data_IF_647938261151
#
_entry.id   IF_647938261151
#
_cell.length_a   1.000
_cell.length_b   1.000
_cell.length_c   1.000
_cell.angle_alpha   90.00
_cell.angle_beta   90.00
_cell.angle_gamma   90.00
#
_symmetry.space_group_name_H-M   'P 1'
#
loop_
_entity.id
_entity.type
_entity.pdbx_description
1 polymer ?
#
# COMPACT_ATOMS: atom_id res chain seq x y z
N UNK A 1 -15.66 1.45 -1.83
CA UNK A 1 -14.54 1.62 -0.61
C UNK A 1 -13.50 2.80 -0.89
N UNK A 2 -13.29 3.45 0.73
CA UNK A 2 -12.51 4.54 1.23
C UNK A 2 -11.15 4.31 1.55
N UNK A 3 -10.26 4.96 2.20
CA UNK A 3 -8.67 4.73 2.22
C UNK A 3 -8.29 6.48 2.50
N UNK A 4 -6.89 5.94 2.64
CA UNK A 4 -6.38 7.32 2.56
C UNK A 4 -6.91 8.76 2.03
N UNK A 5 -6.39 9.78 2.32
CA UNK A 5 -6.77 11.32 1.83
C UNK A 5 -8.52 11.30 1.11
N UNK A 6 -9.34 10.05 1.89
CA UNK A 6 -10.75 10.35 1.48
C UNK A 6 -11.60 11.75 2.29
N UNK A 7 -12.38 12.28 1.23
CA UNK A 7 -13.22 13.38 1.46
C UNK A 7 -14.33 12.82 2.34
N UNK A 8 -14.89 13.68 3.48
CA UNK A 8 -16.27 13.41 3.97
C UNK A 8 -17.11 13.23 2.43
N UNK A 9 -18.08 11.94 2.68
CA UNK A 9 -19.08 11.96 1.71
C UNK A 9 -20.15 11.82 1.85
N UNK A 10 -21.97 11.90 1.83
CA UNK A 10 -22.59 11.52 2.57
C UNK A 10 -22.83 11.75 4.08
N UNK A 11 -22.31 12.56 4.71
CA UNK A 11 -22.67 12.68 6.27
C UNK A 11 -20.63 11.93 6.81
N UNK A 12 -20.17 10.63 6.00
CA UNK A 12 -19.87 9.92 6.49
C UNK A 12 -18.01 10.09 6.40
N UNK A 13 -16.95 9.77 6.85
CA UNK A 13 -15.55 9.59 6.27
C UNK A 13 -15.39 8.38 5.95
N UNK A 14 -14.52 8.02 5.08
CA UNK A 14 -14.01 6.69 4.62
C UNK A 14 -12.52 6.43 4.64
N UNK A 15 -11.86 7.84 5.21
CA UNK A 15 -10.67 7.48 5.81
C UNK A 15 -10.66 6.87 7.13
N UNK A 16 -11.29 6.02 7.39
CA UNK A 16 -11.32 5.57 9.21
C UNK A 16 -11.11 3.99 9.29
N UNK A 17 -10.64 3.66 10.40
CA UNK A 17 -10.01 2.69 10.67
C UNK A 17 -10.62 2.28 12.43
N UNK A 18 -10.22 0.70 12.59
CA UNK A 18 -10.66 0.19 13.92
C UNK A 18 -10.52 -1.07 13.56
N UNK A 19 -9.49 -1.44 14.91
CA UNK A 19 -8.98 -2.34 15.26
C UNK A 19 -9.78 -3.17 16.58
N UNK A 20 -9.52 -4.55 16.96
CA UNK A 20 -10.10 -4.72 18.12
C UNK A 20 -9.07 -5.55 18.97
N UNK A 21 -9.03 -5.70 20.25
CA UNK A 21 -7.91 -6.03 20.95
C UNK A 21 -8.25 -7.68 21.85
N UNK A 22 -9.24 -7.31 21.82
CA UNK A 22 -10.70 -8.36 22.81
C UNK A 22 -10.06 -9.77 22.13
N UNK A 23 -9.87 -10.93 22.83
CA UNK A 23 -10.20 -12.29 22.53
C UNK A 23 -11.79 -12.91 22.84
N UNK A 24 -11.60 -14.21 23.08
CA UNK A 24 -12.89 -14.88 22.78
C UNK A 24 -13.26 -14.85 24.74
N UNK A 25 -12.01 -14.96 25.62
CA UNK A 25 -12.00 -14.51 27.04
C UNK A 25 -12.39 -13.01 27.43
N UNK A 26 -13.04 -12.98 28.25
CA UNK A 26 -13.29 -11.45 28.40
C UNK A 26 -12.12 -10.52 28.82
N UNK A 27 -11.32 -11.09 29.65
CA UNK A 27 -10.06 -10.50 30.24
C UNK A 27 -8.49 -10.53 29.74
N UNK A 28 -8.86 -11.25 28.52
CA UNK A 28 -8.03 -11.94 27.69
C UNK A 28 -7.94 -10.91 26.60
N UNK A 29 -6.33 -10.55 26.40
CA UNK A 29 -6.45 -9.79 25.31
C UNK A 29 -5.80 -10.15 23.89
N UNK A 30 -5.67 -10.12 22.81
CA UNK A 30 -4.40 -10.06 21.69
C UNK A 30 -3.06 -10.04 22.02
N UNK A 31 -2.39 -10.47 21.86
CA UNK A 31 -0.87 -9.96 22.26
C UNK A 31 -0.36 -8.54 21.36
N UNK A 32 0.38 -7.90 21.70
CA UNK A 32 0.84 -6.88 21.49
C UNK A 32 1.22 -7.09 19.84
N UNK A 33 2.22 -7.76 19.52
CA UNK A 33 2.83 -7.83 18.26
C UNK A 33 1.73 -8.24 17.34
N UNK A 34 0.57 -9.37 17.85
CA UNK A 34 -0.82 -9.83 16.87
C UNK A 34 -1.22 -8.76 16.17
N UNK A 35 -1.79 -7.47 17.29
CA UNK A 35 -2.55 -6.40 17.42
C UNK A 35 -1.52 -5.42 16.84
N UNK A 36 -0.50 -5.47 16.54
CA UNK A 36 0.48 -3.98 15.72
C UNK A 36 0.94 -4.97 14.22
N UNK A 37 0.30 -6.27 13.61
CA UNK A 37 0.48 -6.68 12.58
C UNK A 37 -1.21 -6.50 12.18
N UNK A 38 -2.19 -6.29 12.64
CA UNK A 38 -3.55 -6.66 12.49
C UNK A 38 -3.41 -5.19 12.12
N UNK A 39 -3.29 -4.14 12.52
CA UNK A 39 -3.36 -2.38 13.01
C UNK A 39 -2.57 -2.47 11.41
N UNK A 40 -1.13 -2.99 11.10
CA UNK A 40 -0.31 -2.97 9.66
C UNK A 40 -1.67 -3.91 8.52
N UNK A 41 -2.23 -4.54 8.68
CA UNK A 41 -3.26 -4.66 7.80
C UNK A 41 -4.31 -4.34 6.87
N UNK A 42 -4.61 -3.39 8.47
CA UNK A 42 -5.78 -2.55 7.98
C UNK A 42 -5.29 -1.61 7.30
N UNK A 43 -4.08 -0.95 7.59
CA UNK A 43 -3.16 0.51 7.10
C UNK A 43 -3.32 -0.33 5.78
N UNK A 44 -2.18 -1.41 5.63
CA UNK A 44 -2.70 -1.83 3.59
C UNK A 44 -3.66 -1.41 2.99
N UNK A 45 -5.11 -2.54 3.67
CA UNK A 45 -6.42 -2.00 3.16
C UNK A 45 -6.94 -0.25 2.75
N UNK A 46 -6.43 0.95 3.63
CA UNK A 46 -6.35 1.98 3.94
C UNK A 46 -5.57 2.85 2.64
N UNK A 47 -4.33 1.82 2.20
CA UNK A 47 -3.41 2.16 0.97
C UNK A 47 -3.91 1.58 -0.16
N UNK A 48 -4.82 0.89 -0.09
CA UNK A 48 -5.99 0.39 -1.57
C UNK A 48 -5.07 -0.98 -1.99
N UNK A 49 -4.32 -1.51 -0.82
CA UNK A 49 -4.12 -3.06 -0.94
C UNK A 49 -4.93 -4.01 -0.39
N UNK A 50 -5.20 -5.57 -1.63
CA UNK A 50 -6.48 -6.49 -1.55
C UNK A 50 -5.45 -7.32 -1.01
N UNK A 51 -6.48 -8.48 0.03
CA UNK A 51 -5.80 -9.84 0.32
C UNK A 51 -4.89 -9.98 -0.65
N UNK A 52 -3.41 -10.82 0.08
CA UNK A 52 -2.79 -11.73 -1.40
C UNK A 52 -3.32 -12.68 -1.62
N UNK A 53 -4.26 -13.84 -1.44
CA UNK A 53 -5.01 -14.76 -1.51
C UNK A 53 -6.16 -14.34 -2.47
N UNK A 54 -6.56 -13.38 -2.94
CA UNK A 54 -6.64 -12.92 -4.56
C UNK A 54 -6.39 -12.76 -5.56
N UNK A 55 -4.85 -12.91 -5.61
CA UNK A 55 -4.20 -13.02 -7.05
C UNK A 55 -3.73 -14.36 -6.92
N UNK A 56 -3.65 -15.17 -8.12
CA UNK A 56 -3.96 -16.10 -8.72
C UNK A 56 -1.84 -16.41 -8.99
N UNK A 57 -0.64 -15.23 -8.17
CA UNK A 57 0.42 -15.68 -8.14
C UNK A 57 0.84 -16.22 -7.10
N UNK A 58 1.24 -17.21 -7.08
CA UNK A 58 1.99 -18.15 -5.98
C UNK A 58 3.18 -16.99 -4.43
N UNK A 59 3.78 -16.19 -5.72
CA UNK A 59 4.83 -14.69 -4.81
C UNK A 59 3.72 -13.89 -3.94
N UNK A 60 2.91 -13.89 -4.13
CA UNK A 60 1.94 -13.15 -2.95
C UNK A 60 1.60 -13.60 -1.82
N UNK A 61 1.92 -14.53 -1.86
CA UNK A 61 1.31 -15.57 -0.32
C UNK A 61 2.36 -15.33 0.66
N UNK A 62 2.14 -15.69 2.17
CA UNK A 62 2.66 -15.55 3.07
C UNK A 62 2.95 -14.13 3.57
N UNK A 63 2.62 -13.23 3.00
CA UNK A 63 2.71 -11.63 3.54
C UNK A 63 1.58 -11.52 4.33
N UNK A 64 2.06 -10.06 5.03
CA UNK A 64 1.14 -9.65 5.81
C UNK A 64 -0.30 -9.10 5.36
N UNK A 65 -0.98 -9.17 3.94
CA UNK A 65 -2.04 -8.83 3.06
C UNK A 65 -2.31 -10.21 3.19
N UNK A 66 -2.06 -11.67 3.75
CA UNK A 66 -2.85 -12.81 4.05
C UNK A 66 -4.27 -12.48 4.34
N UNK A 67 -5.18 -13.32 3.93
CA UNK A 67 -6.44 -13.00 4.42
C UNK A 67 -6.89 -13.94 5.52
N UNK A 68 -6.01 -15.04 5.87
CA UNK A 68 -6.59 -15.74 7.16
C UNK A 68 -4.51 -15.07 7.99
N UNK A 69 -4.85 -15.21 9.05
CA UNK A 69 -3.46 -15.14 10.20
C UNK A 69 -3.37 -16.79 10.40
N UNK A 70 -1.93 -16.51 10.24
CA UNK A 70 -0.77 -17.90 10.33
C UNK A 70 -0.08 -17.67 11.93
N UNK A 71 -0.54 -18.76 12.68
CA UNK A 71 -0.40 -19.12 13.93
C UNK A 71 1.54 -19.15 13.87
N UNK A 72 1.71 -19.36 13.09
CA UNK A 72 3.68 -19.27 12.44
C UNK A 72 3.95 -17.75 11.59
N UNK A 73 4.44 -17.20 12.48
CA UNK A 73 4.88 -16.07 11.81
C UNK A 73 6.32 -16.57 11.51
N UNK A 74 6.25 -16.42 9.67
CA UNK A 74 7.59 -15.79 9.04
C UNK A 74 8.05 -14.62 9.34
N UNK A 75 9.47 -14.18 9.02
CA UNK A 75 9.64 -12.85 8.43
C UNK A 75 9.32 -12.22 7.47
N UNK A 76 8.73 -13.26 6.56
CA UNK A 76 7.22 -12.23 5.11
C UNK A 76 6.35 -11.96 5.75
N UNK A 77 5.34 -12.43 6.89
CA UNK A 77 4.06 -11.98 7.89
C UNK A 77 4.39 -10.38 8.21
N UNK A 78 5.58 -9.85 8.11
CA UNK A 78 6.00 -8.63 8.28
C UNK A 78 6.04 -7.54 7.23
N UNK A 79 6.10 -7.93 6.07
CA UNK A 79 6.16 -7.44 4.84
C UNK A 79 5.19 -7.16 4.17
N UNK A 80 5.04 -6.29 3.22
CA UNK A 80 3.82 -6.40 2.08
C UNK A 80 4.45 -7.43 1.00
N UNK A 81 3.81 -8.11 0.36
CA UNK A 81 3.96 -8.75 -0.69
C UNK A 81 4.37 -7.75 -2.19
N UNK A 82 4.88 -8.12 -3.24
CA UNK A 82 4.75 -7.92 -4.47
C UNK A 82 3.74 -7.29 -4.90
N UNK A 83 2.39 -7.67 -5.21
CA UNK A 83 1.01 -7.54 -5.11
C UNK A 83 0.65 -6.56 -4.18
N UNK A 84 0.80 -6.49 -2.94
CA UNK A 84 0.13 -5.55 -2.30
C UNK A 84 1.33 -4.27 -2.53
N UNK A 85 2.23 -4.48 -2.54
CA UNK A 85 3.74 -3.01 -3.01
C UNK A 85 2.76 -2.81 -4.43
N UNK A 86 2.92 -2.79 -5.33
CA UNK A 86 1.99 -2.34 -6.65
C UNK A 86 0.68 -1.65 -6.42
N UNK A 87 -0.51 -2.19 -5.48
CA UNK A 87 -1.03 -1.32 -5.30
C UNK A 87 -1.32 -0.20 -4.45
N UNK A 88 -0.41 -0.65 -3.36
CA UNK A 88 0.28 0.57 -2.73
C UNK A 88 0.60 1.38 -3.56
N UNK A 89 1.88 1.12 -3.68
CA UNK A 89 2.44 2.26 -4.75
C UNK A 89 1.58 3.31 -6.06
N UNK A 90 0.01 2.12 -6.71
CA UNK A 90 -0.81 2.90 -7.38
C UNK A 90 -1.49 4.26 -6.63
N UNK A 91 -1.58 3.34 -5.11
CA UNK A 91 -2.59 5.01 -4.16
C UNK A 91 -1.86 5.52 -3.85
N UNK A 92 -0.46 5.27 -3.78
CA UNK A 92 0.36 6.45 -3.56
C UNK A 92 0.98 7.38 -4.77
N UNK A 93 0.37 6.98 -6.18
CA UNK A 93 0.51 7.88 -7.33
C UNK A 93 0.55 9.20 -7.16
N UNK A 94 0.34 9.94 -5.68
CA UNK A 94 0.68 11.29 -5.27
C UNK A 94 1.80 11.31 -4.05
N UNK A 95 2.53 12.21 -4.03
CA UNK A 95 3.07 12.50 -2.72
C UNK A 95 2.42 12.30 -2.00
N UNK A 96 1.92 11.20 -1.07
CA UNK A 96 1.11 11.61 0.60
C UNK A 96 2.15 11.96 1.48
N UNK A 97 1.42 13.13 1.90
CA UNK A 97 1.85 13.97 3.24
C UNK A 97 0.93 12.90 4.89
N UNK A 98 1.60 12.45 5.45
CA UNK A 98 1.31 12.14 6.70
C UNK A 98 1.68 13.27 7.64
N UNK A 99 0.81 13.41 8.68
CA UNK A 99 1.04 14.24 10.08
C UNK A 99 1.17 13.02 11.08
N UNK A 100 2.07 12.72 11.20
CA UNK A 100 2.17 11.32 12.70
C UNK A 100 2.59 12.33 13.71
N UNK A 101 1.29 11.79 14.71
CA UNK A 101 1.23 13.03 15.98
C UNK A 101 1.52 11.60 17.39
N UNK A 102 2.36 11.77 18.05
CA UNK A 102 2.64 10.93 19.45
C UNK A 102 2.87 12.19 20.50
N UNK A 103 2.33 11.76 21.52
CA UNK A 103 2.27 12.36 22.94
C UNK A 103 2.05 14.40 22.88
N UNK A 104 1.42 14.46 21.49
CA UNK A 104 1.43 16.07 21.26
C UNK A 104 2.62 16.58 20.10
N UNK A 105 3.67 15.71 20.02
CA UNK A 105 4.61 16.06 18.97
C UNK A 105 3.92 15.73 17.95
N UNK A 106 3.72 16.46 16.59
CA UNK A 106 3.91 16.10 15.57
C UNK A 106 4.29 16.34 14.15
N UNK A 107 5.25 15.15 14.03
CA UNK A 107 6.05 15.43 12.31
C UNK A 107 5.09 15.12 11.45
N UNK A 108 5.56 16.40 10.03
CA UNK A 108 5.18 15.49 8.47
C UNK A 108 6.24 15.13 7.85
N UNK A 109 5.52 13.70 7.71
CA UNK A 109 6.74 12.81 6.76
C UNK A 109 5.68 12.84 5.54
N UNK A 110 6.73 12.94 4.20
CA UNK A 110 5.70 12.95 2.49
C UNK A 110 6.84 11.29 2.60
N UNK A 111 6.00 10.52 2.11
CA UNK A 111 6.12 9.12 1.29
C UNK A 111 5.80 9.62 -0.37
N UNK A 112 6.63 8.77 -1.04
CA UNK A 112 6.83 8.89 -2.56
C UNK A 112 6.70 7.24 -3.03
N UNK A 113 5.81 7.22 -3.67
CA UNK A 113 5.67 5.85 -4.46
C UNK A 113 6.78 5.14 -5.58
N UNK A 114 7.53 6.28 -5.93
CA UNK A 114 8.20 5.95 -6.91
C UNK A 114 9.66 7.08 -6.78
N UNK A 115 10.77 6.45 -6.65
CA UNK A 115 11.56 7.29 -6.87
C UNK A 115 11.71 8.31 -8.25
N UNK A 116 12.82 9.54 -8.56
CA UNK A 116 12.69 10.48 -9.59
C UNK A 116 13.52 9.28 -10.67
N UNK A 117 12.77 8.97 -11.59
CA UNK A 117 13.50 8.04 -12.82
C UNK A 117 12.92 6.90 -13.04
N UNK A 118 12.25 6.01 -11.90
CA UNK A 118 11.58 4.64 -11.98
C UNK A 118 10.22 4.43 -13.15
N UNK A 119 10.01 3.55 -13.55
CA UNK A 119 9.16 3.35 -13.88
C UNK A 119 7.76 3.36 -12.76
N UNK A 120 6.64 3.98 -13.74
CA UNK A 120 5.65 4.27 -12.76
C UNK A 120 4.15 3.94 -13.73
N UNK A 121 2.95 3.77 -12.81
CA UNK A 121 1.95 3.34 -12.90
C UNK A 121 0.89 4.67 -12.81
N UNK A 122 0.01 5.01 -13.77
CA UNK A 122 -0.96 5.63 -13.15
C UNK A 122 -2.49 5.78 -14.04
N UNK A 123 -3.30 5.60 -13.42
CA UNK A 123 -4.84 5.16 -14.32
C UNK A 123 -4.43 4.59 -15.40
N UNK A 124 -3.82 3.44 -15.47
CA UNK A 124 -3.58 2.17 -16.49
C UNK A 124 -2.14 2.61 -17.68
N UNK A 125 -1.97 3.79 -16.98
CA UNK A 125 -0.68 4.28 -18.03
C UNK A 125 0.64 3.98 -17.53
N UNK A 126 1.47 3.29 -17.97
CA UNK A 126 2.82 3.67 -17.89
C UNK A 126 3.75 4.75 -17.99
N UNK A 127 4.90 5.42 -17.43
CA UNK A 127 5.42 6.62 -17.55
C UNK A 127 6.52 6.26 -16.85
N UNK A 128 7.32 7.43 -16.56
CA UNK A 128 8.30 7.75 -15.45
C UNK A 128 7.90 8.40 -14.34
N UNK A 129 8.44 8.70 -13.36
CA UNK A 129 7.96 9.14 -12.24
C UNK A 129 9.18 10.23 -12.26
N UNK A 130 9.14 11.51 -12.12
CA UNK A 130 9.23 12.42 -11.78
C UNK A 130 10.33 12.86 -10.80
N UNK A 131 11.17 13.96 -10.75
CA UNK A 131 12.24 14.08 -9.21
C UNK A 131 10.72 14.44 -8.24
N UNK A 132 9.56 14.97 -8.49
CA UNK A 132 8.58 15.68 -8.26
C UNK A 132 7.47 14.37 -7.77
N UNK A 133 8.00 13.49 -7.71
CA UNK A 133 6.73 12.15 -7.80
C UNK A 133 5.79 12.16 -8.52
N UNK A 134 5.17 12.97 -10.22
CA UNK A 134 4.40 12.66 -10.44
C UNK A 134 4.73 12.15 -11.76
N UNK A 135 3.88 10.44 -11.91
CA UNK A 135 4.03 9.83 -13.15
C UNK A 135 3.72 10.64 -14.30
N UNK A 136 4.53 10.50 -15.45
CA UNK A 136 4.69 11.08 -16.69
C UNK A 136 4.61 10.23 -17.62
N UNK A 137 3.63 10.32 -18.07
CA UNK A 137 3.90 9.30 -19.99
C UNK A 137 4.63 9.64 -20.67
N UNK A 138 5.47 8.62 -21.20
CA UNK A 138 6.79 8.78 -22.03
C UNK A 138 6.12 7.75 -22.76
N UNK A 139 5.76 8.88 -24.17
CA UNK A 139 5.76 8.28 -25.11
C UNK A 139 7.49 7.92 -25.90
N UNK A 140 7.81 6.57 -25.68
CA UNK A 140 9.30 6.12 -26.37
C UNK A 140 7.93 5.88 -27.76
N UNK A 141 8.27 6.62 -28.53
CA UNK A 141 7.95 6.29 -30.09
C UNK A 141 9.20 4.94 -30.12
N UNK A 142 8.57 3.64 -30.42
CA UNK A 142 9.88 2.92 -30.60
C UNK A 142 10.47 3.25 -31.50
N UNK A 143 11.72 3.17 -31.65
CA UNK A 143 12.57 3.02 -32.69
C UNK A 143 12.28 1.57 -33.18
N UNK A 144 11.76 1.03 -34.41
CA UNK A 144 12.00 0.56 -34.62
C UNK A 144 13.07 -0.01 -34.88
N UNK A 145 13.83 -1.17 -34.30
CA UNK A 145 15.56 -1.65 -34.69
C UNK A 145 14.82 -2.37 -35.53
N UNK A 146 14.18 -2.28 -36.25
CA UNK A 146 13.39 -3.59 -37.16
C UNK A 146 14.15 -3.31 -38.63
N UNK A 147 15.06 -2.27 -39.03
CA UNK A 147 15.99 -1.71 -40.20
C UNK A 147 17.03 -1.20 -40.00
N UNK A 148 18.09 -1.85 -39.77
CA UNK A 148 19.11 -0.69 -39.93
C UNK A 148 19.36 -0.30 -41.71
N UNK A 149 19.20 0.78 -41.60
CA UNK A 149 19.77 1.06 -43.11
C UNK A 149 20.24 0.40 -44.34
N UNK A 150 19.39 0.64 -45.27
CA UNK A 150 20.21 -0.04 -46.48
C UNK A 150 20.17 0.60 -47.34
#
# INVERSE_FOLDING_TARGET
PGGVCDRRAYGRSFNTLAIAHSTTAAEDRVPEGIAAITLAHEIGHSFGAHHDNNYPLPECRGYLMSSHSSLTYSDQSFEFSPCSNKLIAATLNTNVTFRLCKDGFCKTVSMRAWEGGDACVTTGVVGVCSPRGVCSRVIHTPRSNIYPDL
#
